data_IF_497171377271
#
_entry.id   IF_497171377271
#
_cell.length_a   1.000
_cell.length_b   1.000
_cell.length_c   1.000
_cell.angle_alpha   90.00
_cell.angle_beta   90.00
_cell.angle_gamma   90.00
#
_symmetry.space_group_name_H-M   'P 1'
#
loop_
_entity.id
_entity.type
_entity.pdbx_description
1 polymer ?
#
# COMPACT_ATOMS: atom_id res chain seq x y z
N UNK A 1 11.58 -20.68 -8.34
CA UNK A 1 11.31 -19.84 -7.73
C UNK A 1 10.39 -19.28 -6.22
N UNK A 2 10.65 -19.12 -5.52
CA UNK A 2 9.91 -18.75 -4.17
C UNK A 2 8.65 -17.95 -4.20
N UNK A 3 7.80 -18.71 -4.31
CA UNK A 3 6.47 -17.68 -4.28
C UNK A 3 5.97 -16.73 -3.05
N UNK A 4 5.70 -15.64 -3.45
CA UNK A 4 5.86 -14.49 -2.20
C UNK A 4 4.31 -14.43 -1.91
N UNK A 5 3.36 -14.59 -2.65
CA UNK A 5 2.02 -14.57 -2.61
C UNK A 5 1.19 -15.10 -3.51
N UNK A 6 0.25 -16.09 -3.02
CA UNK A 6 -0.83 -16.86 -3.68
C UNK A 6 -2.37 -16.52 -3.54
N UNK A 7 -2.83 -16.59 -4.51
CA UNK A 7 -4.37 -16.04 -4.40
C UNK A 7 -4.68 -17.12 -4.92
N UNK A 8 -6.21 -18.04 -4.35
CA UNK A 8 -6.79 -18.96 -4.75
C UNK A 8 -8.53 -18.79 -4.63
N UNK A 9 -8.76 -18.71 -5.29
CA UNK A 9 -10.23 -18.40 -5.74
C UNK A 9 -10.91 -17.10 -5.18
N UNK A 10 -9.71 -16.25 -5.36
CA UNK A 10 -10.19 -15.08 -4.52
C UNK A 10 -12.07 -14.16 -5.21
N UNK A 11 -12.75 -14.49 -5.00
CA UNK A 11 -13.92 -13.35 -4.91
C UNK A 11 -14.65 -12.35 -3.94
N UNK A 12 -15.07 -11.13 -4.34
CA UNK A 12 -15.81 -10.01 -4.07
C UNK A 12 -16.82 -9.50 -4.67
N UNK A 13 -18.00 -9.48 -3.64
CA UNK A 13 -19.36 -9.22 -3.99
C UNK A 13 -19.57 -8.39 -2.74
N UNK A 14 -20.39 -7.14 -3.38
CA UNK A 14 -21.08 -5.99 -2.79
C UNK A 14 -22.68 -5.58 -2.81
N UNK A 15 -23.46 -6.59 -1.57
CA UNK A 15 -24.84 -6.42 -1.77
C UNK A 15 -25.06 -4.80 -1.85
N UNK A 16 -25.82 -4.68 -2.83
CA UNK A 16 -26.41 -3.27 -3.08
C UNK A 16 -27.95 -3.24 -3.20
N UNK A 17 -28.53 -1.88 -2.74
CA UNK A 17 -29.96 -1.97 -2.99
C UNK A 17 -30.98 -2.98 -4.08
N UNK A 18 -30.30 -3.30 -5.20
CA UNK A 18 -31.31 -3.47 -6.39
C UNK A 18 -30.16 -4.77 -6.59
N UNK A 19 -29.19 -5.46 -6.33
CA UNK A 19 -28.59 -6.72 -6.10
C UNK A 19 -27.51 -6.54 -6.10
N UNK A 20 -26.53 -7.52 -6.45
CA UNK A 20 -25.19 -7.26 -5.85
C UNK A 20 -24.32 -7.21 -7.09
N UNK A 21 -23.13 -6.08 -6.63
CA UNK A 21 -21.82 -5.85 -7.48
C UNK A 21 -21.08 -7.14 -7.27
N UNK A 22 -20.44 -7.47 -8.54
CA UNK A 22 -19.35 -8.45 -8.32
C UNK A 22 -18.44 -8.32 -8.52
N UNK A 23 -17.30 -7.64 -7.84
CA UNK A 23 -15.87 -6.53 -7.95
C UNK A 23 -14.86 -7.60 -8.49
N UNK A 24 -14.80 -8.54 -7.65
CA UNK A 24 -13.96 -9.71 -8.07
C UNK A 24 -14.63 -11.12 -8.57
N UNK A 25 -14.63 -11.81 -9.49
CA UNK A 25 -14.75 -13.16 -9.55
C UNK A 25 -14.20 -14.57 -10.29
N UNK A 26 -13.89 -15.42 -9.34
CA UNK A 26 -12.86 -16.58 -8.89
C UNK A 26 -11.50 -16.39 -9.36
N UNK A 27 -10.85 -15.18 -8.91
CA UNK A 27 -9.30 -14.73 -9.37
C UNK A 27 -8.10 -15.44 -8.68
N UNK A 28 -7.59 -16.64 -9.22
CA UNK A 28 -6.49 -16.71 -8.66
C UNK A 28 -4.83 -16.75 -9.69
N UNK A 29 -3.97 -16.73 -8.78
CA UNK A 29 -2.43 -16.46 -9.54
C UNK A 29 -1.47 -16.34 -8.29
N UNK A 30 -0.27 -16.59 -8.44
CA UNK A 30 0.74 -16.76 -7.80
C UNK A 30 1.74 -15.01 -8.30
N UNK A 31 2.37 -14.41 -6.95
CA UNK A 31 3.16 -13.35 -7.30
C UNK A 31 4.50 -14.42 -6.70
N UNK A 32 5.68 -14.29 -7.66
CA UNK A 32 7.22 -14.80 -7.31
C UNK A 32 7.80 -13.28 -6.54
N UNK A 33 8.80 -14.16 -5.73
CA UNK A 33 9.51 -12.72 -4.86
C UNK A 33 10.65 -12.08 -6.26
N UNK A 34 10.28 -10.67 -6.21
CA UNK A 34 11.38 -9.64 -6.94
C UNK A 34 10.73 -9.76 -8.30
N UNK A 35 9.26 -9.85 -8.49
CA UNK A 35 8.49 -10.15 -9.41
C UNK A 35 7.73 -8.55 -9.46
N UNK A 36 7.17 -7.72 -10.87
CA UNK A 36 6.23 -7.57 -10.87
C UNK A 36 5.22 -7.80 -11.32
N UNK A 37 4.10 -8.39 -10.73
CA UNK A 37 2.44 -8.01 -11.87
C UNK A 37 1.97 -7.25 -11.88
N UNK A 38 1.53 -6.88 -13.12
CA UNK A 38 1.03 -6.03 -13.55
C UNK A 38 -0.83 -6.45 -13.77
N UNK A 39 -1.95 -5.58 -13.06
CA UNK A 39 -2.92 -5.72 -13.66
C UNK A 39 -3.57 -5.05 -14.30
N UNK A 40 -4.43 -4.84 -15.49
CA UNK A 40 -4.55 -4.12 -16.29
C UNK A 40 -6.20 -4.55 -16.75
N UNK A 41 -6.61 -3.59 -16.79
CA UNK A 41 -8.43 -2.83 -17.56
C UNK A 41 -9.30 -2.46 -16.91
N UNK A 42 -10.05 -1.79 -17.54
CA UNK A 42 -10.98 -0.82 -17.99
C UNK A 42 -11.16 0.30 -16.58
N UNK A 43 -11.37 1.12 -16.22
CA UNK A 43 -11.94 1.66 -15.25
C UNK A 43 -13.52 1.46 -14.31
N UNK A 44 -12.88 0.80 -13.35
CA UNK A 44 -14.22 -0.07 -12.18
C UNK A 44 -14.23 -1.16 -12.54
N UNK A 45 -13.60 -1.87 -13.38
CA UNK A 45 -13.42 -3.53 -12.70
C UNK A 45 -12.94 -4.23 -11.84
N UNK A 46 -12.88 -3.46 -11.03
CA UNK A 46 -12.27 -4.14 -9.78
C UNK A 46 -10.55 -4.29 -9.17
N UNK A 47 -9.91 -3.64 -10.14
CA UNK A 47 -8.48 -3.53 -9.89
C UNK A 47 -8.13 -3.05 -8.45
N UNK A 48 -8.36 -2.12 -7.95
CA UNK A 48 -9.01 -1.47 -6.58
C UNK A 48 -9.23 -2.09 -5.55
N UNK A 49 -10.23 -2.62 -5.66
CA UNK A 49 -10.60 -4.08 -4.74
C UNK A 49 -9.61 -5.39 -4.48
N UNK A 50 -9.18 -5.51 -5.80
CA UNK A 50 -8.60 -6.71 -5.68
C UNK A 50 -6.67 -6.31 -4.57
N UNK A 51 -6.43 -5.13 -5.29
CA UNK A 51 -5.54 -4.45 -4.21
C UNK A 51 -5.49 -4.39 -2.99
N UNK A 52 -6.89 -4.12 -2.60
CA UNK A 52 -7.69 -4.39 -1.04
C UNK A 52 -7.43 -5.33 -0.58
N UNK A 53 -8.31 -6.55 -1.46
CA UNK A 53 -7.82 -7.63 -0.74
C UNK A 53 -6.71 -8.94 -0.28
N UNK A 54 -5.77 -8.14 -1.55
CA UNK A 54 -4.11 -8.91 -1.36
C UNK A 54 -4.08 -8.28 0.16
N UNK A 55 -4.12 -7.12 0.74
CA UNK A 55 -4.11 -6.53 1.83
C UNK A 55 -5.01 -7.16 2.64
N UNK A 56 -5.73 -7.21 2.69
CA UNK A 56 -6.96 -7.45 3.91
C UNK A 56 -7.89 -6.62 4.23
N UNK A 57 -7.38 -5.49 3.67
CA UNK A 57 -8.12 -3.94 3.59
C UNK A 57 -9.73 -4.14 3.68
N UNK A 58 -10.21 -4.76 2.77
CA UNK A 58 -11.39 -5.15 2.91
C UNK A 58 -11.17 -6.69 2.60
N UNK A 59 -12.27 -7.85 3.42
CA UNK A 59 -12.56 -8.93 3.52
C UNK A 59 -13.19 -9.95 2.24
N UNK A 60 -12.88 -10.38 1.83
CA UNK A 60 -13.22 -11.45 0.65
C UNK A 60 -14.53 -12.42 0.98
N UNK A 61 -15.22 -12.08 -0.23
CA UNK A 61 -16.42 -13.13 0.07
C UNK A 61 -15.95 -14.45 0.19
N UNK A 62 -15.16 -15.26 -0.77
CA UNK A 62 -14.61 -16.05 -0.53
C UNK A 62 -13.47 -16.36 -0.83
N UNK A 63 -12.67 -17.46 -0.95
CA UNK A 63 -10.82 -17.57 -1.56
C UNK A 63 -10.16 -16.82 -0.70
N UNK A 64 -8.63 -17.30 -1.04
CA UNK A 64 -7.85 -17.52 0.02
C UNK A 64 -6.24 -16.73 -0.64
N UNK A 65 -6.35 -15.57 0.24
CA UNK A 65 -4.72 -15.49 -0.09
C UNK A 65 -3.88 -15.77 1.00
N UNK A 66 -2.54 -15.71 0.56
CA UNK A 66 -1.23 -16.64 1.26
C UNK A 66 -0.35 -15.55 0.92
N UNK A 67 0.51 -15.27 1.96
CA UNK A 67 1.82 -14.67 2.10
C UNK A 67 3.05 -15.79 2.40
N UNK A 68 3.59 -16.47 1.87
CA UNK A 68 4.46 -17.39 1.91
C UNK A 68 3.35 -18.51 2.35
N UNK A 69 3.65 -19.36 3.38
CA UNK A 69 2.54 -20.33 3.78
C UNK A 69 1.42 -19.82 4.85
N UNK A 70 1.66 -18.34 5.28
CA UNK A 70 0.44 -17.92 5.83
C UNK A 70 -0.97 -17.22 5.40
N UNK A 71 -2.12 -18.07 5.35
CA UNK A 71 -3.35 -17.43 5.03
C UNK A 71 -3.41 -16.56 5.55
N UNK A 72 -3.29 -15.17 5.18
CA UNK A 72 -3.68 -13.42 5.19
C UNK A 72 -4.84 -13.49 5.69
N UNK A 73 -6.26 -14.05 4.71
CA UNK A 73 -7.61 -14.24 4.89
C UNK A 73 -8.55 -14.84 5.90
N UNK A 74 -7.44 -16.15 6.89
CA UNK A 74 -7.55 -16.60 7.93
C UNK A 74 -6.98 -15.68 9.17
N UNK A 75 -6.09 -14.72 9.18
CA UNK A 75 -5.15 -14.51 10.28
C UNK A 75 -6.19 -13.69 10.89
N UNK A 76 -6.40 -13.87 12.50
CA UNK A 76 -6.73 -12.57 13.94
C UNK A 76 -6.17 -11.31 13.59
N UNK A 77 -6.24 -10.36 14.08
CA UNK A 77 -6.38 -9.20 14.29
C UNK A 77 -4.93 -8.29 14.41
N UNK A 78 -4.45 -9.38 15.45
CA UNK A 78 -2.63 -8.77 16.05
C UNK A 78 -2.04 -9.69 15.04
N UNK A 79 -2.37 -10.80 14.23
CA UNK A 79 -1.22 -11.53 13.42
C UNK A 79 -1.60 -10.85 12.03
N UNK A 80 -2.67 -10.36 12.04
CA UNK A 80 -2.99 -9.23 10.21
C UNK A 80 -2.18 -8.26 10.53
N UNK A 81 -2.00 -7.64 11.38
CA UNK A 81 -1.28 -6.52 11.66
C UNK A 81 0.05 -6.63 11.47
N UNK A 82 0.79 -7.46 12.08
CA UNK A 82 2.19 -7.86 11.69
C UNK A 82 2.41 -8.31 10.56
N UNK A 83 1.48 -8.77 9.50
CA UNK A 83 1.68 -9.33 8.77
C UNK A 83 1.62 -8.20 7.36
N UNK A 84 1.00 -6.84 8.22
CA UNK A 84 1.20 -5.64 7.30
C UNK A 84 2.17 -5.07 7.05
N UNK A 85 3.13 -5.51 8.07
CA UNK A 85 4.49 -4.93 8.30
C UNK A 85 5.26 -4.99 6.81
N UNK A 86 4.57 -6.24 6.04
CA UNK A 86 5.97 -6.76 5.07
C UNK A 86 4.80 -6.50 3.59
N UNK A 87 3.91 -6.02 3.98
CA UNK A 87 2.87 -5.55 2.69
C UNK A 87 2.57 -4.38 2.95
N UNK A 88 2.69 -3.08 2.03
CA UNK A 88 2.21 -1.89 1.89
C UNK A 88 1.45 -1.54 1.17
N UNK A 89 0.38 -0.39 0.85
CA UNK A 89 -0.22 0.21 -0.26
C UNK A 89 0.09 1.60 -0.77
N UNK A 90 0.36 2.04 -1.61
CA UNK A 90 0.42 3.00 -2.42
C UNK A 90 -1.17 3.17 -2.87
N UNK A 91 -1.62 4.71 -2.81
CA UNK A 91 -2.87 4.35 -2.70
C UNK A 91 -2.85 5.68 -4.15
N UNK A 92 -3.84 5.60 -4.95
CA UNK A 92 -4.36 6.08 -6.23
C UNK A 92 -4.64 8.06 -6.02
N UNK A 93 -4.94 8.27 -4.68
CA UNK A 93 -5.10 9.78 -4.39
C UNK A 93 -4.25 9.74 -3.54
N UNK A 94 -3.42 10.55 -3.60
CA UNK A 94 -2.50 11.48 -2.67
C UNK A 94 -2.91 12.52 -1.63
N UNK A 95 -3.99 12.96 -1.99
CA UNK A 95 -4.62 14.29 -1.47
C UNK A 95 -5.53 13.56 -0.16
N UNK A 96 -6.16 12.31 -0.07
CA UNK A 96 -6.61 11.35 0.72
C UNK A 96 -6.29 10.72 1.79
N UNK A 97 -4.88 10.26 0.50
CA UNK A 97 -4.05 9.28 1.39
C UNK A 97 -2.99 9.85 2.84
N UNK A 98 -2.87 11.00 2.79
CA UNK A 98 -1.97 12.22 3.95
C UNK A 98 -3.10 12.49 5.06
N UNK A 99 -2.26 12.93 5.86
CA UNK A 99 -3.34 13.56 6.87
C UNK A 99 -2.51 15.06 6.72
N UNK A 100 -3.85 16.13 6.46
CA UNK A 100 -3.30 17.26 6.41
C UNK A 100 -2.93 18.13 7.50
N UNK A 101 -3.06 17.72 8.86
CA UNK A 101 -2.83 17.86 10.05
C UNK A 101 -0.93 17.77 10.54
N UNK A 102 -0.57 16.35 9.97
CA UNK A 102 0.76 16.08 9.89
C UNK A 102 1.98 16.62 9.38
N UNK A 103 2.86 16.93 9.85
CA UNK A 103 4.26 17.28 9.17
C UNK A 103 4.65 16.07 8.12
N UNK A 104 5.27 16.27 7.08
CA UNK A 104 5.76 15.60 6.19
C UNK A 104 6.56 14.04 6.73
N UNK A 105 7.61 14.75 7.60
CA UNK A 105 8.62 13.85 8.41
C UNK A 105 7.69 12.82 9.11
N UNK A 106 6.62 13.37 9.88
CA UNK A 106 5.83 12.48 10.81
C UNK A 106 4.82 11.42 10.09
N UNK A 107 4.22 11.91 9.25
CA UNK A 107 3.50 11.09 8.23
C UNK A 107 4.86 9.81 7.23
N UNK A 108 5.70 9.98 7.17
CA UNK A 108 6.49 9.14 6.78
C UNK A 108 7.30 8.19 8.32
N UNK A 109 7.09 8.96 9.34
CA UNK A 109 7.55 8.17 10.52
C UNK A 109 6.48 7.64 10.59
N UNK A 110 5.01 7.86 10.67
CA UNK A 110 4.07 6.85 11.49
C UNK A 110 3.97 5.36 11.65
N UNK A 111 4.45 4.62 10.26
CA UNK A 111 4.82 3.26 10.07
C UNK A 111 5.48 2.36 11.77
N UNK A 112 6.71 3.56 11.52
CA UNK A 112 7.76 2.98 12.53
C UNK A 112 7.43 3.31 13.88
N UNK A 113 6.75 4.64 13.81
CA UNK A 113 6.68 4.50 15.63
C UNK A 113 5.09 3.46 15.73
N UNK A 114 4.18 3.54 15.24
CA UNK A 114 3.38 2.67 15.60
C UNK A 114 3.60 0.91 15.38
N UNK A 115 5.16 0.27 15.09
CA UNK A 115 5.27 -0.41 15.35
C UNK A 115 6.78 -0.55 16.45
N UNK A 116 7.13 0.32 16.89
CA UNK A 116 7.63 0.87 18.00
C UNK A 116 9.48 0.41 17.28
N UNK A 117 10.09 0.39 15.74
CA UNK A 117 10.89 0.10 15.31
C UNK A 117 12.03 1.07 15.05
N UNK A 118 12.97 0.77 16.07
CA UNK A 118 14.20 1.61 16.73
C UNK A 118 14.16 2.52 17.44
N UNK A 119 15.25 3.06 17.74
CA UNK A 119 14.80 4.66 18.38
C UNK A 119 14.54 5.70 17.99
N UNK A 120 14.25 6.82 18.51
CA UNK A 120 13.56 8.23 17.76
C UNK A 120 14.74 8.96 16.88
N UNK A 121 15.68 8.55 17.74
CA UNK A 121 16.94 9.15 16.53
C UNK A 121 16.87 8.19 15.19
N UNK A 122 16.96 6.92 15.34
CA UNK A 122 16.94 5.63 14.31
C UNK A 122 15.62 6.37 13.54
N UNK A 123 14.51 6.76 13.60
CA UNK A 123 13.42 6.70 12.92
C UNK A 123 13.64 7.94 12.28
N UNK A 124 14.05 8.93 12.77
CA UNK A 124 14.24 10.48 12.25
C UNK A 124 15.60 10.08 10.77
N UNK A 125 16.65 9.44 11.47
CA UNK A 125 17.63 9.28 10.41
C UNK A 125 16.79 8.09 9.08
N UNK A 126 15.99 7.22 9.15
CA UNK A 126 15.30 6.74 8.37
C UNK A 126 14.80 7.56 7.68
N UNK A 127 13.45 8.38 8.19
CA UNK A 127 13.12 9.87 7.51
C UNK A 127 13.60 10.07 6.58
N UNK A 128 14.39 10.89 7.15
CA UNK A 128 15.52 11.57 6.26
C UNK A 128 16.32 10.96 4.57
N UNK A 129 16.93 9.75 5.41
CA UNK A 129 16.93 8.94 3.88
C UNK A 129 15.78 8.34 2.90
N UNK A 130 14.71 8.27 3.44
CA UNK A 130 13.60 7.88 2.57
C UNK A 130 13.12 8.90 1.77
N UNK A 131 13.11 10.28 2.74
CA UNK A 131 12.58 11.50 1.64
C UNK A 131 13.58 11.95 0.83
N UNK A 132 14.81 11.81 0.78
CA UNK A 132 15.78 11.92 -0.10
C UNK A 132 16.11 10.56 -1.17
N UNK A 133 15.80 9.69 -1.05
CA UNK A 133 15.43 8.57 -2.24
C UNK A 133 13.97 8.87 -2.87
N UNK A 134 13.14 9.14 -2.69
CA UNK A 134 12.25 10.24 -3.63
C UNK A 134 12.05 11.19 -3.94
N UNK A 135 13.45 11.95 -3.48
CA UNK A 135 13.39 13.75 -4.01
C UNK A 135 12.73 14.26 -3.28
N UNK A 136 11.98 13.90 -2.46
CA UNK A 136 11.81 15.10 -1.24
C UNK A 136 13.22 15.57 -0.36
N UNK A 137 13.48 17.05 -0.40
CA UNK A 137 14.54 17.73 0.31
C UNK A 137 14.35 17.61 1.61
N UNK A 138 15.25 16.57 2.60
CA UNK A 138 15.12 16.56 4.09
C UNK A 138 14.92 17.89 4.89
N UNK A 139 15.61 19.12 4.45
CA UNK A 139 14.61 20.41 5.32
C UNK A 139 13.26 20.88 4.99
N UNK A 140 12.43 19.81 4.43
CA UNK A 140 10.95 20.13 4.41
C UNK A 140 10.34 19.01 4.91
N UNK A 141 11.20 18.51 6.26
CA UNK A 141 10.60 17.47 7.02
C UNK A 141 9.61 17.89 7.85
N UNK A 142 8.99 19.23 8.43
CA UNK A 142 8.45 20.19 8.83
C UNK A 142 7.51 20.41 7.85
N UNK A 143 7.12 20.70 7.00
CA UNK A 143 6.38 20.99 6.08
C UNK A 143 5.13 20.06 5.88
N UNK A 144 3.84 20.68 5.76
CA UNK A 144 2.79 20.39 5.67
C UNK A 144 2.51 19.65 4.69
N UNK A 145 1.31 18.71 3.94
CA UNK A 145 1.37 18.31 2.61
C UNK A 145 0.55 19.30 1.90
N UNK A 146 0.15 20.23 2.37
CA UNK A 146 -0.58 21.39 1.34
C UNK A 146 0.10 22.46 0.67
N UNK A 147 1.82 21.85 1.35
CA UNK A 147 2.49 22.80 1.20
C UNK A 147 3.40 22.37 -0.19
N UNK A 148 2.85 20.97 -1.17
CA UNK A 148 4.21 20.16 -1.75
C UNK A 148 2.60 20.16 -3.22
N UNK A 149 2.98 20.02 -4.14
CA UNK A 149 2.34 19.61 -5.56
C UNK A 149 1.38 18.33 -5.52
N UNK A 150 1.07 17.86 -6.28
CA UNK A 150 0.43 16.78 -6.18
C UNK A 150 1.71 15.10 -6.55
N UNK A 151 2.50 15.28 -7.63
CA UNK A 151 3.35 14.65 -7.68
C UNK A 151 4.48 14.09 -6.27
N UNK A 152 4.88 15.54 -5.49
CA UNK A 152 5.50 15.50 -4.55
C UNK A 152 4.58 14.46 -3.04
N UNK A 153 3.57 14.89 -3.43
CA UNK A 153 2.63 14.24 -2.10
C UNK A 153 2.32 12.58 -2.95
N UNK A 154 2.53 12.66 -3.96
CA UNK A 154 2.50 11.27 -3.98
C UNK A 154 4.05 10.36 -3.77
N UNK A 155 5.38 11.09 -3.61
CA UNK A 155 6.41 10.35 -3.63
C UNK A 155 6.27 10.51 -1.79
N UNK A 156 6.30 11.15 -1.15
CA UNK A 156 5.61 10.80 0.31
C UNK A 156 4.89 9.72 0.43
N UNK A 157 3.63 9.74 -0.09
CA UNK A 157 3.13 8.40 0.36
C UNK A 157 3.90 7.01 -0.15
N UNK A 158 4.57 7.24 -1.46
CA UNK A 158 6.00 5.81 -1.26
C UNK A 158 6.97 5.91 -0.53
N UNK A 159 7.68 7.45 -0.04
CA UNK A 159 8.43 7.35 1.22
C UNK A 159 7.51 6.44 2.48
N UNK A 160 6.19 6.89 2.53
CA UNK A 160 5.81 5.99 4.18
C UNK A 160 5.83 4.68 3.70
N UNK A 161 5.53 4.35 2.60
CA UNK A 161 5.10 2.68 2.21
C UNK A 161 6.33 2.24 2.48
N UNK A 162 7.80 2.95 2.25
CA UNK A 162 8.83 1.92 2.06
C UNK A 162 9.43 2.09 3.59
N UNK A 163 8.90 2.78 4.18
CA UNK A 163 9.31 3.23 5.96
C UNK A 163 9.81 1.59 6.67
N UNK A 164 8.45 0.67 6.39
CA UNK A 164 8.65 -0.66 7.01
C UNK A 164 9.95 -1.41 6.49
N UNK A 165 10.61 -0.89 4.85
CA UNK A 165 11.23 -2.30 4.23
C UNK A 165 10.24 -3.61 4.13
N UNK A 166 9.10 -2.90 3.47
CA UNK A 166 7.95 -4.17 2.65
C UNK A 166 8.63 -4.70 2.28
N UNK A 167 7.59 -6.35 1.72
CA UNK A 167 8.40 -7.75 0.88
C UNK A 167 7.37 -7.41 -0.15
N UNK A 168 6.16 -6.62 -0.01
CA UNK A 168 5.35 -6.73 -1.10
C UNK A 168 4.36 -5.02 -1.21
N UNK A 169 4.91 -4.51 -2.24
CA UNK A 169 3.76 -3.39 -2.03
C UNK A 169 2.82 -3.26 -3.43
N UNK A 170 1.30 -3.07 -2.81
CA UNK A 170 0.26 -3.05 -4.07
C UNK A 170 0.32 -1.34 -4.40
N UNK A 171 0.23 -1.04 -5.86
CA UNK A 171 0.13 -0.07 -6.11
C UNK A 171 -1.14 0.64 -6.56
N UNK A 172 -1.96 0.94 -6.57
CA UNK A 172 -3.03 1.37 -6.96
C UNK A 172 -3.50 2.77 -7.96
N UNK A 173 -2.54 2.49 -9.24
CA UNK A 173 -2.77 3.85 -10.47
C UNK A 173 -1.66 4.10 -9.80
N UNK A 174 -0.40 4.56 -9.16
CA UNK A 174 0.64 5.26 -8.43
C UNK A 174 0.86 6.51 -9.18
N UNK A 175 1.19 6.16 -11.00
CA UNK A 175 1.89 7.05 -11.57
C UNK A 175 0.69 8.85 -12.00
N UNK A 176 -0.74 7.97 -11.66
CA UNK A 176 -1.55 8.99 -12.30
C UNK A 176 -1.50 10.75 -11.85
N UNK A 177 -0.93 10.71 -10.78
CA UNK A 177 -0.51 12.26 -10.21
C UNK A 177 0.55 12.63 -10.77
N UNK A 178 1.57 11.79 -11.51
CA UNK A 178 2.60 12.55 -11.65
C UNK A 178 2.48 12.70 -13.29
N UNK A 179 3.66 14.04 -13.83
CA UNK A 179 3.69 14.56 -14.98
C UNK A 179 4.52 13.23 -15.88
N UNK A 180 4.40 13.44 -17.02
CA UNK A 180 4.67 12.02 -18.01
C UNK A 180 6.42 11.72 -18.19
N UNK A 181 6.70 13.40 -17.12
CA UNK A 181 8.49 13.46 -17.52
C UNK A 181 8.85 12.83 -16.30
N UNK A 182 7.91 12.52 -15.15
CA UNK A 182 8.16 11.89 -13.69
C UNK A 182 8.54 10.62 -14.05
N UNK A 183 7.00 10.02 -14.73
CA UNK A 183 6.46 8.55 -14.96
C UNK A 183 7.88 7.44 -15.04
#
# INVERSE_FOLDING_TARGET
>A
METLMRVEHLVKEFPVRRGVVHAVSDVSFEIIKGETLCVVGESGCGKSTLGRLLLRLIDPTSGKVFMGENEITALPPGALREARRRMQMIFQDPYASLDPRMTVGKIIREPLDTYSIGTSAAREARVRELMEKVGIRPEFYSRYPHQFSGGQRQRIGIARALALNPQMIVCDEPVSALDVSIQ
#
